data_IF_408128133916
#
_entry.id   IF_408128133916
#
_cell.length_a   1.000
_cell.length_b   1.000
_cell.length_c   1.000
_cell.angle_alpha   90.00
_cell.angle_beta   90.00
_cell.angle_gamma   90.00
#
_symmetry.space_group_name_H-M   'P 1'
#
loop_
_entity.id
_entity.type
_entity.pdbx_description
1 polymer ?
#
# COMPACT_ATOMS: atom_id res chain seq x y z
N UNK A 1 13.02 -4.29 4.86
CA UNK A 1 11.78 -3.70 4.67
C UNK A 1 11.22 -3.56 3.79
N UNK A 2 10.04 -4.00 3.37
CA UNK A 2 8.87 -3.80 2.23
C UNK A 2 8.85 -1.92 2.23
N UNK A 3 8.89 -1.75 1.13
CA UNK A 3 7.99 -0.35 0.84
C UNK A 3 6.64 -0.32 0.50
N UNK A 4 5.98 0.83 0.61
CA UNK A 4 4.83 1.07 0.42
C UNK A 4 4.13 2.53 0.49
N UNK A 5 3.28 2.71 -0.28
CA UNK A 5 2.57 4.01 -0.46
C UNK A 5 1.76 4.13 0.63
N UNK A 6 1.28 5.24 1.83
CA UNK A 6 0.67 5.03 2.92
C UNK A 6 -0.02 6.59 2.54
N UNK A 7 -1.06 6.67 3.26
CA UNK A 7 -2.25 7.98 3.33
C UNK A 7 -2.35 7.65 4.80
N UNK A 8 -2.09 9.16 5.66
CA UNK A 8 -2.14 9.52 7.26
C UNK A 8 -2.74 10.15 7.12
N UNK A 9 -3.21 11.51 6.15
CA UNK A 9 -4.51 12.38 6.45
C UNK A 9 -4.98 12.32 5.02
N UNK A 10 -6.21 13.21 4.85
CA UNK A 10 -6.82 13.41 3.80
C UNK A 10 -6.28 13.93 2.71
N UNK A 11 -6.29 14.23 1.51
CA UNK A 11 -5.90 15.55 0.74
C UNK A 11 -5.83 15.17 -1.31
N UNK A 12 -4.88 15.94 -1.63
CA UNK A 12 -4.48 15.19 -2.86
C UNK A 12 -3.14 14.34 -2.74
N UNK A 13 -2.86 13.98 -4.11
CA UNK A 13 -1.63 13.57 -4.32
C UNK A 13 -0.14 13.84 -3.36
N UNK A 14 -0.23 15.18 -2.43
CA UNK A 14 0.70 15.12 -1.66
C UNK A 14 0.52 14.67 -0.43
N UNK A 15 -0.41 14.05 -0.12
CA UNK A 15 -0.82 13.32 0.90
C UNK A 15 0.12 11.78 1.40
N UNK A 16 0.42 11.73 -0.14
CA UNK A 16 0.97 10.06 -0.30
C UNK A 16 2.64 10.05 0.15
N UNK A 17 2.74 9.10 0.81
CA UNK A 17 4.10 8.98 1.66
C UNK A 17 4.78 7.59 1.22
N UNK A 18 5.75 7.36 0.73
CA UNK A 18 6.54 6.13 0.34
C UNK A 18 7.80 6.16 1.50
N UNK A 19 7.47 5.28 2.29
CA UNK A 19 7.83 4.78 3.65
C UNK A 19 7.88 3.42 4.28
N UNK A 20 8.64 2.88 4.82
CA UNK A 20 9.07 1.48 4.98
C UNK A 20 7.81 0.71 5.71
N UNK A 21 7.34 -0.58 5.60
CA UNK A 21 5.98 -1.13 6.14
C UNK A 21 6.89 -2.88 6.14
N UNK A 22 6.09 -3.10 7.60
CA UNK A 22 6.78 -4.34 7.56
C UNK A 22 5.16 -5.72 7.23
N UNK A 23 4.90 -5.98 6.33
CA UNK A 23 4.13 -6.82 5.62
C UNK A 23 3.26 -8.10 6.98
N UNK A 24 4.95 -8.33 8.35
CA UNK A 24 4.03 -9.33 8.84
C UNK A 24 3.88 -10.86 8.04
N UNK A 25 3.70 -11.69 9.00
CA UNK A 25 3.42 -13.34 8.70
C UNK A 25 2.09 -13.79 8.31
N UNK A 26 1.71 -14.06 7.51
CA UNK A 26 0.48 -14.38 7.09
C UNK A 26 -0.28 -15.20 8.19
N UNK A 27 -1.52 -14.95 8.60
CA UNK A 27 -2.15 -15.93 8.64
C UNK A 27 -2.63 -16.95 8.57
N UNK A 28 -3.70 -18.18 9.15
CA UNK A 28 -4.12 -19.06 8.55
C UNK A 28 -5.02 -19.13 7.43
N UNK A 29 -4.93 -19.63 6.42
CA UNK A 29 -5.54 -19.06 5.10
C UNK A 29 -5.00 -17.81 4.00
N UNK A 30 -4.10 -16.98 4.28
CA UNK A 30 -3.52 -15.88 4.08
C UNK A 30 -2.31 -16.35 3.29
N UNK A 31 -1.63 -15.44 2.24
CA UNK A 31 -0.30 -15.52 1.48
C UNK A 31 -0.06 -14.31 1.68
N UNK A 32 1.54 -14.52 1.75
CA UNK A 32 2.48 -12.92 1.96
C UNK A 32 2.53 -13.16 -0.03
N UNK A 33 2.37 -11.90 -0.81
CA UNK A 33 2.44 -11.92 -2.02
C UNK A 33 3.65 -10.37 -2.37
N UNK A 34 4.76 -11.02 -2.95
CA UNK A 34 5.74 -10.05 -3.67
C UNK A 34 5.43 -9.50 -4.96
N UNK A 35 4.57 -8.47 -4.79
CA UNK A 35 3.92 -7.56 -6.30
C UNK A 35 5.47 -7.07 -6.96
N UNK A 36 5.27 -7.94 -8.29
CA UNK A 36 6.31 -7.31 -9.15
C UNK A 36 5.31 -5.75 -10.08
N UNK A 37 4.38 -6.04 -10.50
CA UNK A 37 3.55 -5.38 -10.88
C UNK A 37 2.50 -4.79 -10.05
N UNK A 38 1.70 -3.42 -10.46
CA UNK A 38 0.92 -2.74 -9.00
C UNK A 38 -0.18 -2.39 -10.24
N UNK A 39 -1.64 -2.26 -10.55
CA UNK A 39 -2.37 -1.51 -11.32
C UNK A 39 -2.38 -0.57 -10.36
N UNK A 40 -3.11 0.34 -11.29
CA UNK A 40 -3.39 1.99 -10.96
C UNK A 40 -4.91 1.95 -11.24
N UNK A 41 -6.16 2.45 -10.68
CA UNK A 41 -7.62 2.34 -10.76
C UNK A 41 -8.07 3.73 -10.41
N UNK A 42 -9.18 4.60 -10.71
CA UNK A 42 -9.52 5.23 -10.86
C UNK A 42 -10.00 5.30 -9.29
N UNK A 43 -10.40 4.30 -8.77
CA UNK A 43 -10.76 4.38 -7.34
C UNK A 43 -10.33 4.48 -6.01
N UNK A 44 -8.65 4.73 -6.46
CA UNK A 44 -7.49 4.86 -5.64
C UNK A 44 -7.45 6.35 -5.19
N UNK A 45 -8.29 7.26 -5.67
CA UNK A 45 -8.42 9.02 -5.19
C UNK A 45 -9.73 8.84 -5.25
N UNK A 46 -10.48 8.31 -4.74
CA UNK A 46 -11.78 8.71 -4.57
C UNK A 46 -12.51 9.54 -3.22
N UNK A 47 -11.05 9.77 -2.16
CA UNK A 47 -11.23 9.85 -0.78
C UNK A 47 -9.91 10.71 -0.30
#
# INVERSE_FOLDING_TARGET
MSKAIRIHAHGGPEVLTYEDADPGQPGSGQVLVRHTAIGLNFIDVYH
#
